data_IF_802789275852
#
_entry.id   IF_802789275852
#
_cell.length_a   1.000
_cell.length_b   1.000
_cell.length_c   1.000
_cell.angle_alpha   90.00
_cell.angle_beta   90.00
_cell.angle_gamma   90.00
#
_symmetry.space_group_name_H-M   'P 1'
#
loop_
_entity.id
_entity.type
_entity.pdbx_description
1 polymer ?
#
# COMPACT_ATOMS: atom_id res chain seq x y z
N UNK A 1 62.50 7.55 74.27
CA UNK A 1 61.71 7.69 74.94
C UNK A 1 60.57 8.57 73.98
N UNK A 2 59.76 8.23 73.84
CA UNK A 2 58.45 8.81 72.91
C UNK A 2 58.73 10.08 71.48
N UNK A 3 58.25 9.16 70.57
CA UNK A 3 56.89 9.34 69.54
C UNK A 3 56.17 10.96 69.84
N UNK A 4 56.07 11.73 68.74
CA UNK A 4 54.34 11.58 67.63
C UNK A 4 55.42 12.12 66.58
N UNK A 5 54.87 11.53 65.36
CA UNK A 5 54.07 10.82 64.02
C UNK A 5 53.49 11.95 63.59
N UNK A 6 53.80 12.67 62.09
CA UNK A 6 52.94 12.42 60.68
C UNK A 6 51.97 13.03 60.57
N UNK A 7 52.00 14.45 60.41
CA UNK A 7 50.51 15.12 59.71
C UNK A 7 50.71 15.32 58.55
N UNK A 8 50.49 14.17 57.60
CA UNK A 8 50.32 14.54 55.98
C UNK A 8 49.32 12.84 55.94
N UNK A 9 48.44 13.35 56.12
CA UNK A 9 47.30 12.65 54.98
C UNK A 9 45.82 12.91 55.30
N UNK A 10 45.50 14.12 54.56
CA UNK A 10 43.91 14.70 54.32
C UNK A 10 43.49 14.91 53.60
N UNK A 11 44.39 14.73 52.00
CA UNK A 11 43.81 15.90 50.88
C UNK A 11 44.32 14.83 49.63
N UNK A 12 43.81 13.84 49.98
CA UNK A 12 43.66 12.61 48.55
C UNK A 12 42.85 11.53 48.42
N UNK A 13 41.64 12.18 48.77
CA UNK A 13 40.11 11.34 48.16
C UNK A 13 39.53 11.97 47.65
N UNK A 14 39.34 12.79 46.64
CA UNK A 14 38.35 13.72 46.17
C UNK A 14 38.70 14.05 44.38
N UNK A 15 39.68 13.28 43.67
CA UNK A 15 40.05 13.25 42.70
C UNK A 15 40.29 12.28 41.45
N UNK A 16 38.83 11.32 41.96
CA UNK A 16 38.79 9.72 41.12
C UNK A 16 37.09 9.47 40.28
N UNK A 17 36.39 10.68 40.60
CA UNK A 17 34.98 10.59 39.90
C UNK A 17 34.77 11.47 38.87
N UNK A 18 35.23 11.66 38.04
CA UNK A 18 33.94 11.85 37.13
C UNK A 18 34.21 11.82 35.60
N UNK A 19 35.24 10.88 34.79
CA UNK A 19 35.69 11.02 33.63
C UNK A 19 34.88 9.65 33.08
N UNK A 20 34.05 9.11 33.72
CA UNK A 20 33.04 7.91 33.70
C UNK A 20 31.63 8.26 33.09
N UNK A 21 31.41 9.48 33.70
CA UNK A 21 29.41 9.68 33.44
C UNK A 21 29.35 10.35 32.31
N UNK A 22 30.39 10.78 31.14
CA UNK A 22 29.98 11.17 29.70
C UNK A 22 29.82 10.27 29.11
N UNK A 23 30.40 9.19 29.62
CA UNK A 23 29.91 7.88 28.38
C UNK A 23 28.76 7.46 28.85
N UNK A 24 28.35 7.08 29.87
CA UNK A 24 26.83 6.61 30.49
C UNK A 24 26.24 7.21 30.40
N UNK A 25 25.79 8.79 29.93
CA UNK A 25 24.82 9.79 29.51
C UNK A 25 24.44 9.68 28.33
N UNK A 26 25.70 9.09 27.68
CA UNK A 26 26.16 9.09 26.23
C UNK A 26 24.70 7.72 26.04
N UNK A 27 25.15 6.67 26.59
CA UNK A 27 24.76 5.14 26.33
C UNK A 27 23.03 5.41 26.73
N UNK A 28 22.90 6.06 27.77
CA UNK A 28 21.39 5.85 28.32
C UNK A 28 20.71 7.16 27.06
N UNK A 29 21.13 7.95 26.63
CA UNK A 29 20.21 9.15 26.02
C UNK A 29 20.08 8.21 24.28
N UNK A 30 21.48 7.24 24.21
CA UNK A 30 21.10 6.85 22.83
C UNK A 30 20.63 5.46 23.09
N UNK A 31 19.86 4.83 24.11
CA UNK A 31 19.03 4.20 24.83
C UNK A 31 17.39 4.62 24.63
N UNK A 32 17.02 5.89 25.24
CA UNK A 32 15.94 6.32 25.41
C UNK A 32 15.76 6.80 23.83
N UNK A 33 16.57 7.66 23.17
CA UNK A 33 16.35 7.99 21.91
C UNK A 33 15.90 6.67 20.97
N UNK A 34 16.56 5.53 20.86
CA UNK A 34 15.94 4.58 20.15
C UNK A 34 14.52 4.01 20.46
N UNK A 35 14.36 4.02 21.69
CA UNK A 35 13.21 3.04 22.65
C UNK A 35 11.99 4.80 21.90
N UNK A 36 12.52 5.69 21.72
CA UNK A 36 11.20 6.88 21.43
C UNK A 36 11.09 6.80 19.82
N UNK A 37 12.07 6.25 19.02
CA UNK A 37 12.41 6.29 17.84
C UNK A 37 11.16 5.30 17.27
N UNK A 38 11.34 4.26 18.31
CA UNK A 38 10.30 2.94 17.70
C UNK A 38 8.94 3.15 18.45
N UNK A 39 9.03 3.96 19.20
CA UNK A 39 7.58 4.19 19.65
C UNK A 39 6.77 5.19 18.54
N UNK A 40 8.09 6.12 18.46
CA UNK A 40 7.41 7.12 17.25
C UNK A 40 7.08 6.27 15.61
N UNK A 41 7.47 5.52 15.11
CA UNK A 41 7.75 4.63 14.60
C UNK A 41 6.35 4.11 14.00
N UNK A 42 5.99 3.36 15.42
CA UNK A 42 5.08 2.19 15.71
C UNK A 42 3.62 3.04 15.42
N UNK A 43 3.64 4.45 16.10
CA UNK A 43 2.89 5.27 16.19
C UNK A 43 2.13 6.06 15.16
N UNK A 44 3.14 6.16 14.16
CA UNK A 44 2.78 6.87 12.37
C UNK A 44 2.62 5.18 11.34
N UNK A 45 2.93 4.52 11.60
CA UNK A 45 2.29 3.43 10.73
C UNK A 45 1.36 2.38 10.77
N UNK A 46 1.02 2.49 12.64
CA UNK A 46 -0.37 2.19 12.95
C UNK A 46 -1.45 3.38 12.61
N UNK A 47 -1.11 4.67 13.00
CA UNK A 47 -1.80 5.78 12.81
C UNK A 47 -2.37 6.10 11.20
N UNK A 48 -1.30 5.65 10.26
CA UNK A 48 -1.61 5.69 8.63
C UNK A 48 -2.43 4.26 8.63
N UNK A 49 -2.43 3.47 8.98
CA UNK A 49 -2.83 1.70 8.87
C UNK A 49 -4.50 2.02 9.01
N UNK A 50 -5.01 2.68 10.38
CA UNK A 50 -6.23 3.09 10.96
C UNK A 50 -6.75 3.99 9.54
N UNK A 51 -6.05 5.17 9.66
CA UNK A 51 -6.65 6.10 8.46
C UNK A 51 -6.63 5.47 7.46
N UNK A 52 -5.80 4.65 6.98
CA UNK A 52 -6.02 4.30 5.84
C UNK A 52 -7.33 2.76 5.28
N UNK A 53 -7.45 2.14 6.53
CA UNK A 53 -8.43 1.22 6.44
C UNK A 53 -10.00 2.07 6.76
N UNK A 54 -9.88 3.48 6.90
CA UNK A 54 -11.26 4.37 7.29
C UNK A 54 -11.53 4.60 5.93
N UNK A 55 -10.44 5.59 5.28
CA UNK A 55 -10.19 5.66 3.78
C UNK A 55 -10.87 5.05 2.90
N UNK A 56 -10.10 3.93 2.66
CA UNK A 56 -10.63 2.60 2.14
C UNK A 56 -11.93 2.30 1.84
N UNK A 57 -12.79 2.28 3.05
CA UNK A 57 -13.87 1.91 3.58
C UNK A 57 -14.99 2.75 2.71
N UNK A 58 -15.02 3.92 3.21
CA UNK A 58 -15.64 4.76 2.59
C UNK A 58 -15.54 4.96 1.16
N UNK A 59 -14.34 4.71 0.41
CA UNK A 59 -14.49 4.88 -0.79
C UNK A 59 -15.00 3.60 -1.44
N UNK A 60 -14.98 2.33 -0.39
CA UNK A 60 -15.76 1.65 -1.02
C UNK A 60 -17.45 1.51 -1.09
N UNK A 61 -17.92 2.42 0.35
CA UNK A 61 -19.31 2.77 0.23
C UNK A 61 -19.38 3.13 -0.85
N UNK A 62 -19.05 4.47 -1.25
CA UNK A 62 -19.30 5.60 -2.01
C UNK A 62 -19.03 4.50 -3.63
N UNK A 63 -17.88 3.60 -3.85
CA UNK A 63 -18.29 3.06 -5.19
C UNK A 63 -19.39 2.39 -5.48
N UNK A 64 -19.43 1.19 -4.27
CA UNK A 64 -20.89 0.84 -4.34
C UNK A 64 -21.98 1.88 -4.09
N UNK A 65 -22.23 2.26 -3.54
CA UNK A 65 -23.61 3.40 -3.94
C UNK A 65 -23.59 3.81 -5.37
N UNK A 66 -22.26 4.64 -6.21
CA UNK A 66 -22.57 5.27 -6.90
C UNK A 66 -22.67 3.75 -8.31
N UNK A 67 -22.23 3.16 -8.14
CA UNK A 67 -22.72 2.16 -9.13
C UNK A 67 -23.79 1.40 -8.74
N UNK A 68 -24.61 1.32 -7.79
CA UNK A 68 -26.19 0.84 -7.61
C UNK A 68 -26.56 1.92 -8.32
N UNK A 69 -26.95 3.01 -8.38
CA UNK A 69 -27.42 4.02 -9.23
C UNK A 69 -27.15 4.62 -10.44
N UNK A 70 -26.28 3.90 -10.70
CA UNK A 70 -25.64 4.00 -12.22
C UNK A 70 -26.56 3.76 -13.20
N UNK A 71 -27.20 4.07 -14.20
CA UNK A 71 -28.34 3.52 -15.34
C UNK A 71 -27.69 2.41 -16.25
N UNK A 72 -27.27 1.34 -15.69
CA UNK A 72 -26.80 0.40 -16.69
C UNK A 72 -28.24 -0.72 -16.84
N UNK A 73 -27.46 -1.36 -17.91
CA UNK A 73 -28.50 -3.03 -18.10
C UNK A 73 -28.61 -3.55 -16.90
N UNK A 74 -29.44 -4.13 -17.30
CA UNK A 74 -29.63 -5.04 -15.80
C UNK A 74 -28.89 -6.38 -15.58
N UNK A 75 -28.70 -7.43 -16.93
CA UNK A 75 -27.99 -8.13 -17.42
C UNK A 75 -26.84 -7.95 -17.40
N UNK A 76 -26.08 -6.45 -17.45
CA UNK A 76 -25.29 -6.58 -17.65
C UNK A 76 -23.86 -6.91 -16.47
N UNK A 77 -22.98 -8.10 -16.61
CA UNK A 77 -21.45 -8.26 -15.87
C UNK A 77 -20.83 -6.95 -15.09
N UNK A 78 -20.10 -6.99 -14.30
CA UNK A 78 -19.35 -6.31 -13.67
C UNK A 78 -18.35 -5.34 -14.70
N UNK A 79 -17.55 -6.21 -14.90
CA UNK A 79 -16.72 -6.04 -16.06
C UNK A 79 -16.76 -5.38 -17.47
N UNK A 80 -18.24 -5.39 -17.60
CA UNK A 80 -18.23 -4.95 -18.94
C UNK A 80 -19.47 -3.67 -18.28
N UNK A 81 -19.48 -3.40 -17.18
CA UNK A 81 -19.65 -2.00 -16.74
C UNK A 81 -18.92 -1.37 -16.60
N UNK A 82 -17.25 -1.65 -16.24
CA UNK A 82 -16.38 -1.29 -15.84
C UNK A 82 -15.94 -0.70 -17.49
N UNK A 83 -16.19 -1.45 -18.60
CA UNK A 83 -15.79 -0.66 -19.85
C UNK A 83 -16.66 0.26 -20.07
N UNK A 84 -17.55 0.22 -19.60
CA UNK A 84 -19.03 1.05 -20.60
C UNK A 84 -18.46 2.70 -20.30
N UNK A 85 -18.48 3.61 -21.42
CA UNK A 85 -18.30 4.84 -21.69
C UNK A 85 -18.74 5.76 -20.73
N UNK A 86 -19.89 5.75 -19.71
CA UNK A 86 -20.33 6.40 -18.91
C UNK A 86 -19.51 6.42 -17.20
N UNK A 87 -19.71 4.98 -17.25
CA UNK A 87 -18.78 4.57 -15.89
C UNK A 87 -17.51 4.98 -16.08
N UNK A 88 -16.60 4.99 -16.98
CA UNK A 88 -15.54 5.34 -17.20
C UNK A 88 -15.49 6.86 -16.91
N UNK A 89 -16.26 7.94 -17.83
CA UNK A 89 -16.40 9.01 -17.82
C UNK A 89 -16.67 9.29 -16.09
N UNK A 90 -17.32 8.76 -15.21
CA UNK A 90 -18.20 10.00 -14.31
C UNK A 90 -17.92 8.93 -13.18
N UNK A 91 -17.85 7.87 -12.92
CA UNK A 91 -17.65 7.00 -11.86
C UNK A 91 -16.28 6.10 -11.68
N UNK A 92 -15.51 5.48 -12.48
CA UNK A 92 -14.30 5.29 -12.38
C UNK A 92 -13.56 4.94 -13.14
N UNK A 93 -12.59 5.32 -13.72
CA UNK A 93 -11.40 4.91 -14.99
C UNK A 93 -10.08 4.47 -14.09
N UNK A 94 -10.13 3.21 -14.69
CA UNK A 94 -8.16 2.93 -14.26
C UNK A 94 -7.06 3.69 -14.68
N UNK A 95 -7.25 4.72 -15.61
CA UNK A 95 -5.77 4.95 -16.52
C UNK A 95 -5.62 6.31 -15.45
N UNK A 96 -7.15 6.48 -14.44
CA UNK A 96 -6.94 7.98 -14.12
C UNK A 96 -6.20 7.32 -12.61
N UNK A 97 -5.47 6.42 -12.58
CA UNK A 97 -4.96 6.14 -10.76
C UNK A 97 -3.68 6.10 -10.92
N UNK A 98 -3.21 6.65 -12.09
CA UNK A 98 -1.66 7.52 -12.10
C UNK A 98 -1.92 8.60 -12.54
N UNK A 99 -1.94 9.92 -12.33
CA UNK A 99 -1.77 10.86 -12.68
C UNK A 99 -1.00 11.83 -12.30
N UNK A 100 -0.04 12.42 -13.62
CA UNK A 100 1.29 12.89 -13.99
C UNK A 100 1.04 14.58 -12.99
N UNK A 101 1.90 14.91 -12.08
CA UNK A 101 1.91 15.93 -11.11
C UNK A 101 2.36 17.46 -12.58
N UNK A 102 1.83 17.32 -13.12
CA UNK A 102 2.61 18.81 -14.33
C UNK A 102 2.22 20.17 -13.37
N UNK A 103 2.28 21.06 -14.38
CA UNK A 103 2.22 22.36 -13.78
C UNK A 103 0.68 22.67 -12.82
N UNK A 104 0.62 23.45 -11.98
CA UNK A 104 -0.23 23.68 -11.00
C UNK A 104 -1.92 23.21 -11.34
N UNK A 105 -1.71 24.30 -12.69
CA UNK A 105 -3.23 24.61 -13.21
C UNK A 105 -3.58 23.62 -13.73
N UNK A 106 -2.68 22.74 -14.57
CA UNK A 106 -3.22 21.31 -15.62
C UNK A 106 -3.88 20.56 -14.22
N UNK A 107 -2.73 20.17 -13.15
CA UNK A 107 -2.77 19.29 -12.24
C UNK A 107 -4.24 19.12 -11.40
N UNK A 108 -4.51 20.45 -11.29
CA UNK A 108 -5.71 21.14 -10.50
C UNK A 108 -6.64 20.47 -11.33
N UNK A 109 -7.39 21.39 -12.85
CA UNK A 109 -7.95 20.70 -13.45
C UNK A 109 -7.71 18.90 -13.53
N UNK A 110 -7.01 18.42 -14.09
CA UNK A 110 -7.02 16.98 -13.60
C UNK A 110 -7.65 16.32 -12.82
N UNK A 111 -7.19 16.71 -11.59
CA UNK A 111 -8.06 16.22 -10.33
C UNK A 111 -9.60 16.61 -10.21
N UNK A 112 -9.95 18.05 -10.42
CA UNK A 112 -11.75 18.53 -10.85
C UNK A 112 -11.78 17.88 -11.40
N UNK A 113 -11.21 17.13 -12.89
CA UNK A 113 -12.28 16.39 -13.81
C UNK A 113 -12.12 14.74 -13.57
N UNK A 114 -11.38 14.15 -12.11
CA UNK A 114 -11.61 13.23 -11.49
C UNK A 114 -13.23 12.37 -12.06
N UNK A 115 -13.77 11.06 -12.11
CA UNK A 115 -14.62 10.39 -11.56
C UNK A 115 -15.17 10.31 -10.02
N UNK A 116 -15.64 10.20 -9.85
CA UNK A 116 -16.34 9.78 -8.36
C UNK A 116 -15.88 8.99 -7.41
N UNK A 117 -15.48 7.48 -8.27
CA UNK A 117 -14.85 7.25 -7.52
C UNK A 117 -13.65 7.07 -7.13
N UNK A 118 -12.71 7.62 -7.98
CA UNK A 118 -11.47 8.33 -8.30
C UNK A 118 -11.36 9.01 -7.31
N UNK A 119 -11.82 9.90 -7.16
CA UNK A 119 -11.78 10.94 -6.43
C UNK A 119 -11.72 10.75 -4.81
N UNK A 120 -12.53 9.67 -4.51
CA UNK A 120 -13.11 9.08 -3.18
C UNK A 120 -11.40 8.42 -2.71
N UNK A 121 -10.85 7.86 -3.75
CA UNK A 121 -9.62 7.50 -3.71
C UNK A 121 -8.03 8.44 -3.32
N UNK A 122 -8.56 9.61 -3.65
CA UNK A 122 -7.28 10.81 -3.71
C UNK A 122 -6.97 10.46 -2.35
N UNK A 123 -7.36 10.64 -1.31
CA UNK A 123 -6.77 10.83 -0.41
C UNK A 123 -5.95 9.53 0.32
N UNK A 124 -5.73 8.38 -0.29
CA UNK A 124 -5.05 7.09 -0.31
C UNK A 124 -4.05 7.15 -1.63
N UNK A 125 -3.41 7.74 -2.09
CA UNK A 125 -2.83 8.28 -3.16
C UNK A 125 -1.63 8.80 -2.60
N UNK A 126 -0.35 8.18 -3.66
CA UNK A 126 0.92 8.67 -2.85
C UNK A 126 1.72 9.52 -4.07
N UNK A 127 2.47 9.76 -3.44
CA UNK A 127 3.47 10.86 -4.84
C UNK A 127 4.31 10.18 -4.81
N UNK A 128 5.21 10.14 -5.98
CA UNK A 128 5.84 9.15 -6.73
C UNK A 128 6.47 9.68 -7.72
N UNK A 129 7.84 9.86 -8.17
CA UNK A 129 8.68 10.22 -9.07
C UNK A 129 9.45 8.61 -10.27
N UNK A 130 9.03 8.73 -11.09
CA UNK A 130 9.24 7.72 -12.36
C UNK A 130 9.30 8.68 -13.19
N UNK A 131 10.55 8.07 -13.71
CA UNK A 131 11.94 8.71 -14.73
C UNK A 131 12.01 10.08 -14.75
N UNK A 132 11.85 10.69 -13.91
CA UNK A 132 11.91 12.46 -13.52
C UNK A 132 10.85 12.86 -13.37
N UNK A 133 9.49 12.14 -13.74
CA UNK A 133 8.45 12.31 -13.80
C UNK A 133 7.53 12.72 -12.45
N UNK A 134 7.20 13.42 -11.96
CA UNK A 134 6.21 12.76 -10.27
C UNK A 134 4.57 12.92 -10.78
N UNK A 135 4.36 11.91 -9.97
CA UNK A 135 2.89 11.39 -10.19
C UNK A 135 2.57 11.65 -9.13
N UNK A 136 0.76 11.74 -9.13
CA UNK A 136 0.07 10.98 -8.09
C UNK A 136 -0.72 10.17 -7.84
N UNK A 137 -0.03 8.86 -7.53
CA UNK A 137 -0.86 7.74 -8.00
C UNK A 137 -1.33 6.71 -7.10
N UNK A 138 -2.22 5.65 -7.08
CA UNK A 138 -2.52 5.18 -6.29
C UNK A 138 -1.17 3.76 -6.06
N UNK A 139 -1.54 3.12 -4.92
CA UNK A 139 -0.10 2.31 -4.40
C UNK A 139 -0.47 0.70 -4.74
N UNK A 140 0.63 0.09 -5.63
CA UNK A 140 0.72 -0.90 -6.03
C UNK A 140 1.81 -1.01 -6.95
N UNK A 141 1.89 -1.68 -8.11
CA UNK A 141 2.67 -1.49 -9.37
C UNK A 141 2.45 -0.82 -10.49
N UNK A 142 3.15 -0.10 -11.10
CA UNK A 142 3.02 0.91 -12.18
C UNK A 142 2.34 -0.19 -12.98
N UNK A 143 1.45 -0.17 -14.15
CA UNK A 143 1.49 -1.33 -15.47
C UNK A 143 1.08 0.01 -16.80
N UNK A 144 1.23 -0.46 -17.50
CA UNK A 144 0.94 -0.17 -18.93
C UNK A 144 -0.68 -0.18 -18.86
N UNK A 145 -1.37 0.63 -19.80
CA UNK A 145 -2.68 0.34 -19.95
C UNK A 145 -3.01 -0.50 -21.36
N UNK A 146 -1.99 -0.60 -22.07
CA UNK A 146 -1.67 -1.20 -23.70
C UNK A 146 -2.43 -0.21 -24.39
N UNK A 147 -2.67 0.90 -24.20
CA UNK A 147 -2.97 2.08 -25.09
C UNK A 147 -1.88 3.34 -25.16
N UNK A 148 -0.91 2.99 -23.62
CA UNK A 148 -0.07 4.04 -23.92
C UNK A 148 0.20 4.84 -22.68
N UNK A 149 -1.08 4.80 -21.99
CA UNK A 149 -1.32 5.30 -20.76
C UNK A 149 -0.95 4.33 -19.41
N UNK A 150 -1.09 4.59 -18.24
CA UNK A 150 -0.40 4.16 -16.95
C UNK A 150 -1.65 3.68 -16.13
N UNK A 151 -1.65 2.55 -15.69
CA UNK A 151 -2.63 2.11 -14.54
C UNK A 151 -2.14 1.09 -13.38
N UNK A 152 -2.38 0.64 -12.04
CA UNK A 152 -2.33 0.43 -10.96
C UNK A 152 -2.55 -0.74 -11.13
N UNK A 153 -2.11 -1.97 -11.07
CA UNK A 153 -2.19 -3.26 -10.30
C UNK A 153 -1.73 -3.96 -9.19
N UNK A 154 -2.49 -4.58 -8.12
CA UNK A 154 -1.74 -4.61 -7.02
C UNK A 154 -1.56 -5.93 -6.86
N UNK A 155 -0.20 -6.10 -6.52
CA UNK A 155 0.38 -7.87 -6.15
C UNK A 155 -0.06 -8.16 -4.96
N UNK A 156 -0.80 -9.27 -4.93
CA UNK A 156 -1.59 -9.98 -3.56
C UNK A 156 -0.44 -11.40 -3.63
N UNK A 157 0.08 -11.29 -2.33
CA UNK A 157 1.08 -12.13 -2.41
C UNK A 157 0.59 -13.62 -1.16
N UNK A 158 0.48 -14.95 -2.43
CA UNK A 158 -0.32 -16.21 -1.90
C UNK A 158 0.96 -16.93 -1.02
N UNK A 159 1.97 -16.89 -1.27
CA UNK A 159 2.79 -17.64 -0.94
C UNK A 159 4.24 -17.46 -0.75
N UNK A 160 4.93 -17.90 0.12
CA UNK A 160 6.40 -17.42 -0.13
C UNK A 160 7.37 -18.97 0.50
N UNK A 161 8.34 -19.03 -0.56
CA UNK A 161 9.44 -20.59 -0.09
C UNK A 161 10.40 -19.87 0.90
N UNK A 162 11.24 -20.70 1.25
CA UNK A 162 12.43 -20.49 2.22
C UNK A 162 13.50 -19.70 2.59
N UNK A 163 13.46 -19.81 0.46
CA UNK A 163 14.26 -18.56 0.02
C UNK A 163 13.89 -16.94 0.28
N UNK A 164 12.93 -16.71 0.45
CA UNK A 164 11.76 -15.55 0.30
C UNK A 164 11.07 -15.45 -0.71
N UNK A 165 11.45 -16.07 -1.75
CA UNK A 165 11.04 -15.79 -2.86
C UNK A 165 9.28 -15.21 -3.21
N UNK A 166 8.66 -15.06 -3.85
CA UNK A 166 7.25 -14.29 -3.56
C UNK A 166 6.68 -14.82 -4.96
N UNK A 167 5.22 -15.75 -4.50
CA UNK A 167 4.47 -16.04 -5.25
C UNK A 167 3.03 -14.86 -5.20
N UNK A 168 2.91 -14.78 -6.12
CA UNK A 168 1.94 -13.55 -6.46
C UNK A 168 0.52 -13.63 -6.78
N UNK A 169 -0.30 -13.25 -7.16
CA UNK A 169 -1.36 -12.97 -7.44
C UNK A 169 -2.01 -11.31 -8.25
N UNK A 170 -1.80 -10.93 -9.62
CA UNK A 170 -2.49 -9.77 -9.47
C UNK A 170 -3.98 -9.72 -9.34
N UNK A 171 -4.44 -8.61 -8.10
CA UNK A 171 -5.82 -7.87 -7.88
C UNK A 171 -5.55 -6.86 -8.51
N UNK A 172 -7.12 -6.02 -9.11
CA UNK A 172 -7.68 -5.10 -9.48
C UNK A 172 -7.64 -3.91 -8.39
N UNK A 173 -7.52 -2.80 -7.93
CA UNK A 173 -8.04 -2.00 -7.31
C UNK A 173 -9.36 -1.38 -7.00
N UNK A 174 -10.11 -2.56 -7.74
CA UNK A 174 -11.68 -2.32 -7.32
C UNK A 174 -12.19 -3.40 -8.09
N UNK A 175 -12.94 -4.93 -7.46
CA UNK A 175 -13.12 -6.06 -7.72
C UNK A 175 -14.95 -6.11 -7.39
N UNK A 176 -15.56 -7.06 -8.01
CA UNK A 176 -16.57 -7.35 -7.69
C UNK A 176 -16.56 -8.85 -6.28
N UNK A 177 -17.00 -8.82 -5.31
CA UNK A 177 -17.06 -9.92 -4.66
C UNK A 177 -17.79 -10.87 -5.16
N UNK A 178 -17.72 -12.09 -5.33
CA UNK A 178 -17.98 -13.15 -6.14
C UNK A 178 -17.64 -14.76 -5.62
N UNK A 179 -18.30 -15.53 -5.79
CA UNK A 179 -17.99 -16.61 -5.30
C UNK A 179 -17.19 -17.55 -5.58
N UNK A 180 -17.45 -17.37 -7.37
CA UNK A 180 -16.14 -18.11 -8.11
C UNK A 180 -15.43 -16.61 -8.82
N UNK A 181 -14.22 -16.62 -8.78
CA UNK A 181 -13.61 -15.62 -9.36
C UNK A 181 -13.46 -15.66 -10.61
N UNK A 182 -13.28 -17.14 -11.16
CA UNK A 182 -13.23 -16.99 -12.44
C UNK A 182 -14.74 -16.87 -13.26
N UNK A 183 -15.38 -16.75 -12.85
CA UNK A 183 -16.70 -16.90 -13.46
C UNK A 183 -17.60 -15.05 -13.17
N UNK A 184 -17.29 -14.51 -14.59
CA UNK A 184 -18.44 -13.23 -14.52
C UNK A 184 -19.77 -13.48 -14.27
N UNK A 185 -20.27 -14.66 -14.55
CA UNK A 185 -21.94 -14.69 -14.01
C UNK A 185 -21.98 -15.20 -12.66
N UNK A 186 -20.95 -15.34 -11.86
CA UNK A 186 -20.90 -15.79 -10.55
C UNK A 186 -21.64 -14.84 -9.65
N UNK A 187 -20.73 -13.19 -10.21
CA UNK A 187 -21.30 -12.37 -8.96
C UNK A 187 -22.49 -11.36 -8.80
N UNK A 188 -22.71 -11.23 -7.67
CA UNK A 188 -24.16 -10.58 -7.94
C UNK A 188 -24.65 -8.98 -8.66
N UNK A 189 -23.42 -8.43 -9.25
CA UNK A 189 -23.90 -7.00 -9.84
C UNK A 189 -25.34 -7.54 -10.83
N UNK A 190 -25.14 -8.59 -12.12
CA UNK A 190 -25.87 -9.13 -13.24
C UNK A 190 -27.02 -9.67 -12.10
N UNK A 191 -28.45 -9.10 -12.59
CA UNK A 191 -29.52 -9.87 -12.22
C UNK A 191 -30.02 -10.87 -12.90
N UNK A 192 -29.16 -11.32 -13.94
CA UNK A 192 -29.21 -12.82 -15.07
C UNK A 192 -28.38 -13.44 -14.10
N UNK A 193 -27.47 -13.49 -13.50
CA UNK A 193 -26.33 -14.34 -12.47
C UNK A 193 -26.80 -15.18 -11.90
N UNK A 194 -26.56 -16.53 -12.08
CA UNK A 194 -26.79 -17.71 -11.30
C UNK A 194 -27.08 -17.58 -9.62
N UNK A 195 -26.35 -16.77 -9.24
CA UNK A 195 -26.87 -16.89 -7.19
C UNK A 195 -27.83 -15.95 -7.43
N UNK A 196 -28.21 -16.66 -6.08
CA UNK A 196 -29.17 -15.99 -5.10
C UNK A 196 -29.47 -14.22 -4.42
N UNK A 197 -28.12 -13.88 -4.49
CA UNK A 197 -27.51 -12.55 -4.21
C UNK A 197 -27.60 -11.55 -5.80
N UNK A 198 -28.43 -12.07 -6.63
CA UNK A 198 -28.32 -11.04 -8.02
C UNK A 198 -29.10 -10.03 -7.81
N UNK A 199 -28.61 -9.21 -8.58
CA UNK A 199 -29.00 -7.46 -8.67
C UNK A 199 -28.24 -7.03 -7.17
N UNK A 200 -27.41 -7.09 -6.74
CA UNK A 200 -26.51 -6.82 -5.97
C UNK A 200 -24.60 -5.88 -6.54
N UNK A 201 -24.98 -4.68 -5.98
CA UNK A 201 -23.71 -4.43 -6.21
C UNK A 201 -22.40 -4.48 -4.97
N UNK A 202 -22.06 -5.64 -5.17
CA UNK A 202 -21.12 -6.28 -4.18
C UNK A 202 -19.47 -5.78 -4.07
N UNK A 203 -18.73 -4.79 -3.88
CA UNK A 203 -17.69 -3.89 -4.27
C UNK A 203 -16.47 -4.48 -3.11
N UNK A 204 -15.65 -5.02 -3.65
CA UNK A 204 -14.31 -5.03 -2.98
C UNK A 204 -13.25 -4.01 -3.06
N UNK A 205 -12.39 -3.12 -2.36
CA UNK A 205 -11.60 -1.98 -2.48
C UNK A 205 -10.11 -2.67 -2.04
N UNK A 206 -9.37 -3.24 -2.53
CA UNK A 206 -8.00 -3.67 -2.48
C UNK A 206 -6.87 -2.85 -2.29
N UNK A 207 -6.06 -2.13 -1.29
CA UNK A 207 -5.11 -1.47 -0.89
C UNK A 207 -3.93 -2.44 -0.47
N UNK A 208 -2.86 -2.16 -1.45
CA UNK A 208 -1.65 -2.55 -0.74
C UNK A 208 -0.91 -1.79 0.61
N UNK A 209 -1.09 -2.14 1.69
CA UNK A 209 -0.54 -1.05 2.52
C UNK A 209 1.08 -1.71 2.57
N UNK A 210 1.87 -0.71 2.73
CA UNK A 210 3.31 -1.53 3.08
C UNK A 210 4.25 -0.09 4.43
N UNK A 211 4.76 -0.55 5.15
CA UNK A 211 5.04 -0.14 6.18
C UNK A 211 6.36 0.89 6.06
N UNK A 212 6.84 1.90 6.67
CA UNK A 212 8.28 2.79 5.65
C UNK A 212 9.20 2.70 6.90
N UNK A 213 8.62 1.80 8.05
CA UNK A 213 9.67 2.07 9.13
C UNK A 213 9.68 0.68 9.75
N UNK A 214 8.67 -0.42 8.94
CA UNK A 214 8.89 -1.93 9.31
C UNK A 214 9.62 -2.83 8.70
N UNK A 215 10.34 -3.74 8.67
CA UNK A 215 10.90 -4.86 8.01
C UNK A 215 9.71 -5.99 8.31
N UNK A 216 9.52 -6.69 6.83
CA UNK A 216 8.62 -7.90 7.11
C UNK A 216 9.56 -8.99 7.47
N UNK A 217 9.31 -10.04 8.25
CA UNK A 217 9.99 -11.14 8.75
C UNK A 217 9.02 -12.45 7.69
N UNK A 218 9.87 -13.35 7.77
CA UNK A 218 9.55 -14.82 7.42
C UNK A 218 9.51 -15.49 8.77
N UNK A 219 8.69 -16.58 8.98
CA UNK A 219 8.33 -16.94 10.03
C UNK A 219 9.77 -17.54 10.81
N UNK A 220 9.01 -16.60 12.71
CA UNK A 220 10.28 -16.52 13.59
C UNK A 220 10.90 -14.86 13.11
N UNK A 221 12.31 -14.71 13.38
CA UNK A 221 12.82 -13.99 13.43
C UNK A 221 13.81 -13.45 12.09
N UNK A 222 13.71 -14.24 10.73
CA UNK A 222 14.15 -13.65 9.79
C UNK A 222 13.86 -12.81 8.88
N UNK A 223 14.54 -11.54 8.46
CA UNK A 223 13.61 -10.82 7.61
C UNK A 223 13.71 -11.52 6.32
N UNK A 224 12.43 -10.54 5.34
CA UNK A 224 12.37 -11.43 4.40
C UNK A 224 13.13 -10.77 3.36
N UNK A 225 13.99 -11.46 2.30
CA UNK A 225 15.28 -10.79 1.30
C UNK A 225 13.91 -10.40 0.29
N UNK A 226 14.64 -9.37 -0.51
CA UNK A 226 13.56 -8.46 -1.35
C UNK A 226 14.60 -9.43 -2.85
N UNK A 227 13.72 -10.45 -3.55
CA UNK A 227 13.98 -11.29 -4.81
C UNK A 227 12.61 -10.56 -6.00
N UNK A 228 12.99 -9.80 -6.58
CA UNK A 228 11.98 -9.64 -7.59
C UNK A 228 12.25 -10.21 -8.53
N UNK A 229 13.89 -10.76 -8.99
CA UNK A 229 13.72 -11.74 -9.74
C UNK A 229 13.40 -13.24 -9.62
N UNK A 230 12.84 -13.75 -8.60
CA UNK A 230 12.45 -14.94 -8.48
C UNK A 230 11.01 -14.83 -8.32
N UNK A 231 9.92 -13.78 -8.46
CA UNK A 231 8.90 -13.62 -8.43
C UNK A 231 7.97 -14.69 -8.86
N UNK A 232 7.06 -16.00 -8.84
CA UNK A 232 6.03 -16.17 -9.57
C UNK A 232 4.65 -15.67 -9.70
N UNK A 233 4.12 -15.49 -10.54
CA UNK A 233 2.79 -14.50 -11.25
C UNK A 233 1.81 -16.42 -11.21
N UNK A 234 0.35 -16.03 -10.28
CA UNK A 234 -0.28 -17.13 -10.33
C UNK A 234 -1.21 -17.03 -11.37
N UNK A 235 -1.32 -15.57 -11.42
CA UNK A 235 -2.40 -15.35 -12.78
C UNK A 235 -1.58 -14.31 -13.64
N UNK A 236 -1.71 -14.06 -14.87
CA UNK A 236 -1.28 -13.23 -15.61
C UNK A 236 -1.68 -11.90 -15.67
N UNK A 237 -1.11 -10.78 -16.23
CA UNK A 237 -1.86 -9.57 -15.99
C UNK A 237 -2.39 -9.66 -16.96
N UNK A 238 -3.89 -8.81 -17.20
CA UNK A 238 -4.72 -8.54 -18.48
C UNK A 238 -3.76 -8.37 -19.30
N UNK A 239 -4.35 -8.54 -20.73
CA UNK A 239 -3.13 -8.59 -22.20
C UNK A 239 -3.29 -7.01 -22.27
N UNK A 240 -2.50 -7.02 -22.99
CA UNK A 240 -1.66 -5.70 -22.93
C UNK A 240 -0.83 -4.71 -21.60
N UNK A 241 -0.91 -5.13 -20.91
CA UNK A 241 -0.60 -4.68 -19.63
C UNK A 241 0.69 -5.30 -19.23
N UNK A 242 1.84 -4.66 -18.89
CA UNK A 242 3.18 -4.98 -18.16
C UNK A 242 3.71 -3.77 -16.79
N UNK A 243 4.30 -4.71 -16.44
CA UNK A 243 5.01 -3.83 -15.28
C UNK A 243 5.83 -2.50 -15.80
N UNK A 244 5.80 -1.45 -15.63
CA UNK A 244 6.65 -0.34 -15.42
C UNK A 244 7.70 -0.50 -14.59
N UNK A 245 9.36 -0.66 -14.88
CA UNK A 245 10.29 -0.91 -14.49
C UNK A 245 10.77 0.29 -13.55
N UNK A 246 10.11 0.56 -12.28
CA UNK A 246 10.66 1.99 -11.55
C UNK A 246 11.75 2.19 -11.43
N UNK A 247 12.39 3.61 -11.75
CA UNK A 247 13.99 3.52 -11.36
C UNK A 247 14.29 3.60 -9.91
N UNK A 248 14.63 2.58 -9.44
CA UNK A 248 15.11 2.72 -8.28
C UNK A 248 14.10 1.80 -7.43
N UNK A 249 15.71 0.42 -6.93
CA UNK A 249 14.48 -0.60 -6.44
C UNK A 249 14.04 -0.12 -4.97
N UNK A 250 14.25 0.71 -4.35
CA UNK A 250 14.34 0.69 -3.43
C UNK A 250 13.67 1.86 -2.62
N UNK A 251 12.20 1.75 -2.19
CA UNK A 251 11.02 2.40 -1.78
C UNK A 251 9.91 1.32 -1.26
N UNK A 252 9.05 2.57 -0.47
CA UNK A 252 8.23 1.52 0.37
C UNK A 252 7.17 1.00 -0.63
N UNK A 253 7.05 1.90 -2.10
CA UNK A 253 6.32 0.66 -2.60
C UNK A 253 6.99 0.43 -4.24
N UNK A 254 8.39 0.98 -4.30
CA UNK A 254 9.30 0.41 -5.35
C UNK A 254 9.47 -1.06 -6.08
N UNK A 255 10.31 -1.20 -6.92
CA UNK A 255 10.48 -2.52 -7.57
C UNK A 255 9.63 -2.80 -8.70
N UNK A 256 9.34 -3.48 -9.66
CA UNK A 256 8.67 -3.70 -10.87
C UNK A 256 7.39 -4.47 -10.41
N UNK A 257 7.27 -5.07 -9.44
CA UNK A 257 5.65 -5.37 -8.92
C UNK A 257 5.21 -4.88 -7.86
N UNK A 258 6.01 -3.95 -7.65
CA UNK A 258 5.70 -2.51 -6.24
C UNK A 258 5.44 -3.09 -5.07
N UNK A 259 6.42 -3.99 -5.06
CA UNK A 259 6.39 -5.19 -3.39
C UNK A 259 7.24 -4.56 -2.50
N UNK A 260 7.71 -3.23 -3.10
CA UNK A 260 8.29 -2.54 -1.59
C UNK A 260 10.17 -3.37 -1.60
N UNK A 261 11.19 -2.47 -1.43
CA UNK A 261 12.22 -2.90 -0.84
C UNK A 261 13.16 -1.74 -0.12
N UNK A 262 13.24 -2.41 1.34
CA UNK A 262 14.10 -1.27 2.20
C UNK A 262 15.30 -1.97 2.18
N UNK A 263 16.55 -0.79 2.85
CA UNK A 263 17.46 -1.19 3.11
C UNK A 263 17.60 -1.53 4.81
N UNK A 264 18.04 -2.99 4.84
CA UNK A 264 18.22 -3.31 6.46
C UNK A 264 20.16 -3.71 6.22
N UNK A 265 20.58 -3.04 7.08
CA UNK A 265 22.48 -3.71 7.42
C UNK A 265 22.70 -3.95 6.26
N UNK A 266 22.96 -3.32 4.86
CA UNK A 266 23.50 -3.84 4.01
C UNK A 266 23.00 -4.84 2.73
N UNK A 267 21.65 -5.02 3.22
CA UNK A 267 20.69 -6.32 2.37
C UNK A 267 19.62 -5.29 2.19
N UNK A 268 18.89 -5.80 0.79
CA UNK A 268 17.73 -5.33 0.64
C UNK A 268 16.82 -6.26 1.58
N UNK A 269 15.44 -5.61 1.87
CA UNK A 269 14.96 -6.38 2.42
C UNK A 269 13.15 -5.79 2.11
N UNK A 270 12.29 -6.70 2.08
CA UNK A 270 10.99 -6.15 2.41
C UNK A 270 10.31 -5.63 3.18
N UNK A 271 9.58 -4.49 3.24
CA UNK A 271 8.72 -3.83 4.02
C UNK A 271 8.01 -4.78 4.59
N UNK A 272 6.84 -4.34 6.18
CA UNK A 272 5.81 -4.74 6.88
C UNK A 272 5.15 -5.20 5.86
N UNK A 273 4.34 -5.80 5.25
CA UNK A 273 3.33 -5.39 4.50
C UNK A 273 1.89 -6.02 4.72
N UNK A 274 0.30 -5.40 4.22
CA UNK A 274 -0.86 -6.15 4.36
C UNK A 274 -1.67 -5.61 3.30
N UNK A 275 -2.82 -6.13 2.57
CA UNK A 275 -3.16 -6.08 1.64
C UNK A 275 -4.48 -5.79 2.52
N UNK A 276 -4.79 -4.45 2.84
CA UNK A 276 -5.93 -3.79 3.25
C UNK A 276 -7.30 -4.42 2.31
N UNK A 277 -8.34 -4.39 2.90
CA UNK A 277 -9.68 -4.77 1.99
C UNK A 277 -10.82 -4.11 2.53
N UNK A 278 -11.51 -3.32 1.98
CA UNK A 278 -12.68 -2.71 2.43
C UNK A 278 -13.63 -2.99 1.25
N UNK A 279 -14.50 -3.39 1.74
CA UNK A 279 -16.10 -4.46 1.23
C UNK A 279 -17.25 -3.23 1.35
N UNK A 280 -18.10 -3.05 0.20
CA UNK A 280 -19.75 -2.43 0.78
C UNK A 280 -20.33 -3.39 0.05
N UNK A 281 -21.59 -3.24 0.07
CA UNK A 281 -22.85 -4.16 -1.03
C UNK A 281 -24.03 -2.98 -0.71
N UNK A 282 -24.55 -2.84 -1.97
CA UNK A 282 -25.70 -2.23 -2.35
C UNK A 282 -26.66 -2.83 -3.07
N UNK A 283 -27.84 -2.53 -3.24
CA UNK A 283 -29.09 -3.25 -3.92
C UNK A 283 -28.72 -1.89 -4.72
N UNK A 284 -28.59 -3.38 -6.05
CA UNK A 284 -28.95 -2.03 -7.14
C UNK A 284 -30.20 -1.96 -8.14
N UNK A 285 -29.97 -0.87 -8.75
CA UNK A 285 -31.60 0.74 -9.46
C UNK A 285 -31.62 -0.03 -10.46
N UNK A 286 -32.90 -1.03 -11.05
CA UNK A 286 -32.19 -1.75 -12.52
C UNK A 286 -33.47 -1.02 -13.39
N UNK A 287 -33.14 0.09 -14.21
CA UNK A 287 -33.90 0.21 -14.97
C UNK A 287 -34.63 -0.53 -16.41
N UNK A 288 -35.45 -0.61 -16.46
CA UNK A 288 -36.06 -1.95 -17.14
C UNK A 288 -36.75 -1.12 -18.78
#
# INVERSE_FOLDING_TARGET
MRRTINGRRHQRRWASISSNDHGGVLIEFALIALALYFLLALLLDVGRLIFTAQAVQEAARVAARELALAPLPGAMTFEAAMEDPMVRANLYDPSRLVIPVTDDASFQAALASLPVINKALLPLMIHETIDGVEYLRYPGAVLTDGSGGLTVGIPRVVSRDDEGRETIEWVAPIEEIRPDPADPASGPFSVASSGPERGLVAIRINYPFQAAMLVGFQGGTSPIVADDDGVVELNGLPPGQAPVALPGAVGVYGGPFGLGAHYNWGVVRRPFRKLLVAQAVFRREVLL
#
